data_IF_293519190141
#
_entry.id   IF_293519190141
#
_cell.length_a   1.000
_cell.length_b   1.000
_cell.length_c   1.000
_cell.angle_alpha   90.00
_cell.angle_beta   90.00
_cell.angle_gamma   90.00
#
_symmetry.space_group_name_H-M   'P 1'
#
loop_
_entity.id
_entity.type
_entity.pdbx_description
1 polymer ?
#
# COMPACT_ATOMS: atom_id res chain seq x y z
N UNK A 1 -21.34 -33.30 0.22
CA UNK A 1 -19.93 -32.40 -0.22
C UNK A 1 -20.55 -31.17 0.63
N UNK A 2 -19.15 -30.50 1.72
CA UNK A 2 -19.43 -29.60 2.31
C UNK A 2 -18.99 -28.90 1.13
N UNK A 3 -19.70 -27.67 1.32
CA UNK A 3 -19.15 -26.07 0.11
C UNK A 3 -18.47 -25.60 0.52
N UNK A 4 -17.02 -25.51 -0.20
CA UNK A 4 -15.78 -24.95 -0.20
C UNK A 4 -16.00 -23.63 0.30
N UNK A 5 -15.37 -23.16 1.26
CA UNK A 5 -15.50 -21.99 2.13
C UNK A 5 -15.20 -20.85 0.94
N UNK A 6 -15.87 -20.30 0.43
CA UNK A 6 -15.73 -19.50 -0.67
C UNK A 6 -14.75 -18.50 -0.09
N UNK A 7 -13.20 -18.32 -0.48
CA UNK A 7 -12.72 -17.49 0.31
C UNK A 7 -12.85 -15.58 -0.42
N UNK A 8 -12.65 -14.72 0.80
CA UNK A 8 -13.28 -13.41 0.69
C UNK A 8 -12.34 -13.10 1.16
N UNK A 9 -12.38 -11.80 0.07
CA UNK A 9 -10.55 -10.53 0.53
C UNK A 9 -11.79 -9.16 0.85
N UNK A 10 -10.95 -8.59 1.53
CA UNK A 10 -11.87 -6.60 1.67
C UNK A 10 -11.36 -5.98 0.23
N UNK A 11 -12.32 -5.38 -0.18
CA UNK A 11 -11.56 -4.70 -1.40
C UNK A 11 -11.46 -3.91 -1.08
N UNK A 12 -10.38 -2.88 -1.25
CA UNK A 12 -10.26 -0.99 -0.90
C UNK A 12 -9.08 -0.57 -2.63
N UNK A 13 -9.26 0.93 -1.95
CA UNK A 13 -8.58 1.40 -3.27
C UNK A 13 -7.89 2.80 -2.56
N UNK A 14 -6.94 3.60 -2.86
CA UNK A 14 -6.27 4.85 -3.00
C UNK A 14 -7.62 5.79 -3.78
N UNK A 15 -8.35 6.53 -2.95
CA UNK A 15 -9.41 7.54 -2.91
C UNK A 15 -8.74 8.51 -3.85
N UNK A 16 -7.56 9.07 -3.25
CA UNK A 16 -7.19 10.18 -4.45
C UNK A 16 -6.98 9.88 -5.72
N UNK A 17 -6.59 8.62 -5.78
CA UNK A 17 -6.57 8.09 -7.51
C UNK A 17 -7.42 8.49 -8.45
N UNK A 18 -9.00 8.47 -7.87
CA UNK A 18 -10.16 8.91 -8.28
C UNK A 18 -10.17 10.11 -8.61
N UNK A 19 -10.40 11.08 -7.21
CA UNK A 19 -10.28 12.28 -7.62
C UNK A 19 -9.81 13.36 -6.11
N UNK A 20 -9.66 14.49 -5.68
CA UNK A 20 -9.17 15.23 -4.92
C UNK A 20 -10.62 15.16 -3.67
N UNK A 21 -11.85 14.85 -4.43
CA UNK A 21 -13.24 15.24 -3.24
C UNK A 21 -13.19 13.62 -2.74
N UNK A 22 -12.99 13.80 -1.14
CA UNK A 22 -13.40 12.15 -0.58
C UNK A 22 -14.50 11.78 -0.56
N UNK A 23 -15.94 12.93 -1.39
CA UNK A 23 -17.09 12.18 -1.72
C UNK A 23 -17.19 11.61 -2.56
N UNK A 24 -16.12 11.97 -3.56
CA UNK A 24 -16.17 11.13 -4.98
C UNK A 24 -15.86 10.47 -4.83
N UNK A 25 -14.21 9.53 -4.28
CA UNK A 25 -13.86 9.15 -3.89
C UNK A 25 -14.57 8.40 -3.04
N UNK A 26 -15.45 7.68 -2.34
CA UNK A 26 -15.83 7.14 -1.34
C UNK A 26 -17.14 6.90 -2.46
N UNK A 27 -17.94 7.13 -3.55
CA UNK A 27 -18.94 6.95 -3.88
C UNK A 27 -18.61 6.49 -5.38
N UNK A 28 -17.13 6.42 -5.63
CA UNK A 28 -16.58 5.59 -6.97
C UNK A 28 -16.04 4.57 -6.56
N UNK A 29 -15.94 4.12 -5.38
CA UNK A 29 -15.41 3.34 -4.35
C UNK A 29 -16.68 2.27 -4.63
N UNK A 30 -17.77 2.52 -3.50
CA UNK A 30 -18.61 1.81 -3.58
C UNK A 30 -19.59 1.29 -4.88
N UNK A 31 -19.56 2.18 -5.83
CA UNK A 31 -20.35 1.58 -6.93
C UNK A 31 -19.05 0.46 -7.87
N UNK A 32 -18.11 0.31 -7.36
CA UNK A 32 -17.27 -0.66 -7.62
C UNK A 32 -17.31 -1.87 -6.91
N UNK A 33 -17.89 -1.76 -5.74
CA UNK A 33 -18.17 -2.85 -4.49
C UNK A 33 -17.30 -2.76 -3.48
N UNK A 34 -16.62 -1.96 -3.46
CA UNK A 34 -15.78 -1.33 -1.87
C UNK A 34 -15.93 -1.06 -0.63
N UNK A 35 -16.03 -1.72 0.30
CA UNK A 35 -16.38 -1.69 1.72
C UNK A 35 -15.46 -0.80 2.22
N UNK A 36 -14.38 -0.41 1.58
CA UNK A 36 -13.02 0.08 2.57
C UNK A 36 -12.52 1.48 1.23
N UNK A 37 -11.76 1.58 2.04
CA UNK A 37 -11.07 2.91 1.20
C UNK A 37 -9.62 2.86 2.29
N UNK A 38 -8.45 3.28 1.31
CA UNK A 38 -7.09 4.04 1.47
C UNK A 38 -7.02 4.75 1.44
N UNK A 39 -6.66 5.50 2.66
CA UNK A 39 -6.42 6.95 2.67
C UNK A 39 -5.21 7.53 2.42
N UNK A 40 -5.20 8.18 1.21
CA UNK A 40 -3.44 9.26 0.79
C UNK A 40 -3.93 10.68 0.97
N UNK A 41 -4.77 11.11 0.65
CA UNK A 41 -5.31 12.29 0.55
C UNK A 41 -6.84 12.63 0.38
N UNK A 42 -6.94 13.96 1.37
CA UNK A 42 -8.38 14.03 1.20
C UNK A 42 -8.49 15.84 1.06
N UNK A 43 -9.29 16.40 -0.20
CA UNK A 43 -9.36 17.66 -0.81
C UNK A 43 -8.05 18.09 -0.97
N UNK A 44 -6.95 17.37 -1.60
CA UNK A 44 -5.82 17.86 -2.38
C UNK A 44 -4.75 17.66 -1.01
N UNK A 45 -5.42 17.43 0.29
CA UNK A 45 -3.98 17.71 1.13
C UNK A 45 -3.93 16.21 1.67
N UNK A 46 -2.52 15.97 1.79
CA UNK A 46 -2.06 14.67 2.06
C UNK A 46 -2.55 14.55 3.89
N UNK A 47 -2.95 12.87 4.21
CA UNK A 47 -3.44 12.64 5.42
C UNK A 47 -2.45 13.29 6.79
N UNK A 48 -1.32 13.48 6.46
CA UNK A 48 -0.44 13.78 7.71
C UNK A 48 -0.32 14.96 7.63
N UNK A 49 -1.15 15.76 7.07
CA UNK A 49 -1.16 17.14 7.23
C UNK A 49 -2.49 17.93 6.99
N UNK A 50 -3.64 16.96 7.16
CA UNK A 50 -4.60 17.57 7.76
C UNK A 50 -5.26 17.99 8.97
N UNK A 51 -5.55 19.27 9.15
CA UNK A 51 -5.94 19.79 10.83
C UNK A 51 -6.96 18.95 11.15
N UNK A 52 -6.99 18.86 12.43
CA UNK A 52 -8.22 18.61 13.10
C UNK A 52 -9.15 18.30 12.78
N UNK A 53 -9.81 19.80 12.26
CA UNK A 53 -11.02 20.08 11.58
C UNK A 53 -11.38 19.01 10.21
N UNK A 54 -10.19 18.95 9.64
CA UNK A 54 -10.45 18.29 8.25
C UNK A 54 -10.75 16.65 8.67
N UNK A 55 -9.78 16.68 9.39
CA UNK A 55 -9.78 14.89 9.89
C UNK A 55 -11.09 14.29 10.32
N UNK A 56 -11.62 15.44 11.39
CA UNK A 56 -12.89 15.09 11.70
C UNK A 56 -13.89 15.43 10.98
N UNK A 57 -14.11 15.69 10.10
CA UNK A 57 -14.90 16.24 8.80
C UNK A 57 -15.02 14.70 7.74
N UNK A 58 -13.49 14.43 7.52
CA UNK A 58 -13.54 13.12 7.31
C UNK A 58 -14.41 11.82 7.41
N UNK A 59 -13.75 12.14 9.15
CA UNK A 59 -14.39 10.71 9.86
C UNK A 59 -15.78 10.93 9.58
N UNK A 60 -16.42 11.99 9.99
CA UNK A 60 -18.10 12.15 9.44
C UNK A 60 -18.33 11.75 8.41
N UNK A 61 -18.05 12.39 7.18
CA UNK A 61 -17.98 11.95 5.73
C UNK A 61 -18.72 10.38 5.76
N UNK A 62 -17.27 9.67 6.35
CA UNK A 62 -16.66 8.31 6.13
C UNK A 62 -17.83 7.62 6.88
N UNK A 63 -18.36 8.06 8.04
CA UNK A 63 -19.01 7.05 9.04
C UNK A 63 -20.64 7.72 8.00
N UNK A 64 -21.21 8.81 7.83
CA UNK A 64 -22.26 9.23 6.99
C UNK A 64 -22.63 8.15 5.57
N UNK A 65 -21.54 7.33 5.04
CA UNK A 65 -21.31 7.23 4.12
C UNK A 65 -21.14 5.32 4.25
N UNK A 66 -20.66 5.03 5.45
CA UNK A 66 -20.88 3.27 5.44
C UNK A 66 -19.74 2.97 5.36
N UNK A 67 -18.39 3.85 5.12
CA UNK A 67 -17.13 3.70 4.45
C UNK A 67 -15.97 3.15 5.34
N UNK A 68 -15.24 2.46 5.49
CA UNK A 68 -14.57 2.12 5.93
C UNK A 68 -13.09 2.35 5.91
N UNK A 69 -12.12 2.19 6.59
CA UNK A 69 -10.63 2.51 6.14
C UNK A 69 -9.65 1.62 6.09
N UNK A 70 -9.18 1.18 5.35
CA UNK A 70 -8.27 -0.23 5.48
C UNK A 70 -6.89 0.32 5.91
N UNK A 71 -6.40 1.27 5.23
CA UNK A 71 -5.31 2.10 5.89
C UNK A 71 -5.10 3.34 5.59
N UNK A 72 -3.95 4.06 6.32
CA UNK A 72 -3.14 5.03 6.24
C UNK A 72 -2.16 5.41 5.01
N UNK A 73 -2.13 5.71 3.96
CA UNK A 73 -1.16 5.44 2.89
C UNK A 73 -0.25 6.72 2.80
N UNK A 74 0.15 6.92 4.06
CA UNK A 74 1.26 8.06 4.83
C UNK A 74 2.73 7.48 3.37
N UNK A 75 3.12 9.14 3.23
CA UNK A 75 4.80 9.39 2.61
C UNK A 75 5.59 9.02 3.75
N UNK A 76 5.50 8.60 4.60
CA UNK A 76 6.58 8.48 6.28
C UNK A 76 7.65 7.69 4.99
N UNK A 77 8.89 7.69 5.39
CA UNK A 77 10.08 7.27 4.88
C UNK A 77 10.41 7.58 3.30
N UNK A 78 9.88 8.22 2.84
CA UNK A 78 9.85 9.24 1.34
C UNK A 78 10.94 10.66 1.57
N UNK A 79 11.64 10.30 2.46
CA UNK A 79 12.56 11.28 2.53
C UNK A 79 13.77 10.94 2.66
N UNK A 80 15.04 11.84 2.28
CA UNK A 80 16.37 11.48 2.55
C UNK A 80 16.72 10.84 3.68
N UNK A 81 17.54 9.59 3.66
CA UNK A 81 18.41 8.75 5.03
C UNK A 81 19.05 9.77 6.18
N UNK A 82 19.93 10.88 5.57
CA UNK A 82 20.11 12.32 6.71
C UNK A 82 19.42 12.65 7.51
N UNK A 83 18.45 12.50 7.13
CA UNK A 83 17.68 13.96 7.81
C UNK A 83 17.26 13.03 9.39
N UNK A 84 17.16 13.97 10.40
CA UNK A 84 17.27 13.24 11.69
C UNK A 84 15.91 12.51 11.25
N UNK A 85 15.46 11.07 12.47
CA UNK A 85 14.50 10.55 12.64
C UNK A 85 13.58 11.33 13.31
N UNK A 86 13.82 12.18 14.10
CA UNK A 86 12.87 13.08 14.75
C UNK A 86 11.79 13.28 13.71
N UNK A 87 12.10 13.94 12.56
CA UNK A 87 11.67 14.36 11.86
C UNK A 87 10.04 13.39 11.32
N UNK A 88 10.30 12.39 10.59
CA UNK A 88 9.77 11.28 10.73
C UNK A 88 8.54 10.26 11.48
N UNK A 89 9.53 10.23 13.05
CA UNK A 89 8.89 10.15 14.38
C UNK A 89 7.78 10.66 14.33
N UNK A 90 7.62 12.03 14.55
CA UNK A 90 6.82 13.09 14.67
C UNK A 90 5.66 12.64 13.53
N UNK A 91 5.89 12.70 12.10
CA UNK A 91 4.86 12.54 11.24
C UNK A 91 3.87 11.47 11.15
N UNK A 92 4.58 10.17 11.86
CA UNK A 92 4.26 8.83 12.63
C UNK A 92 3.31 8.98 13.12
N UNK A 93 3.75 9.80 14.27
CA UNK A 93 2.39 10.12 15.48
C UNK A 93 1.27 11.07 14.36
N UNK A 94 1.27 11.47 13.73
CA UNK A 94 0.33 12.29 13.17
C UNK A 94 -0.34 11.50 12.50
N UNK A 95 0.05 10.76 11.52
CA UNK A 95 -0.30 9.45 11.09
C UNK A 95 -1.24 8.44 11.86
N UNK A 96 -0.41 8.07 12.69
CA UNK A 96 -0.68 7.15 13.95
C UNK A 96 -2.20 8.01 14.38
N UNK A 97 -2.14 9.17 15.13
CA UNK A 97 -3.76 9.91 15.55
C UNK A 97 -5.08 9.95 14.28
N UNK A 98 -4.22 10.14 12.80
CA UNK A 98 -5.37 10.01 11.99
C UNK A 98 -6.11 8.19 11.91
N UNK A 99 -5.58 7.39 12.15
CA UNK A 99 -5.75 5.91 11.99
C UNK A 99 -6.41 5.46 12.92
N UNK A 100 -6.41 6.58 14.46
CA UNK A 100 -7.39 5.98 15.62
C UNK A 100 -8.34 6.66 15.28
N UNK A 101 -8.28 8.02 14.60
CA UNK A 101 -9.65 8.81 14.39
C UNK A 101 -10.66 8.25 13.19
N UNK A 102 -9.79 7.64 12.47
CA UNK A 102 -10.92 7.07 11.13
C UNK A 102 -10.91 4.98 11.44
N UNK A 103 -10.59 5.10 12.63
CA UNK A 103 -10.34 3.47 12.83
C UNK A 103 -9.73 2.45 11.66
N UNK A 104 -8.84 2.92 11.35
CA UNK A 104 -7.85 1.89 10.61
C UNK A 104 -6.82 1.27 11.67
N UNK A 105 -6.56 -0.06 11.08
CA UNK A 105 -5.15 -1.00 11.52
C UNK A 105 -3.88 -0.35 11.09
N UNK A 106 -3.78 -0.01 9.73
CA UNK A 106 -2.83 -0.09 9.38
C UNK A 106 -2.31 1.41 8.74
N UNK A 107 -0.50 1.54 8.43
CA UNK A 107 -0.15 2.75 7.84
C UNK A 107 1.01 2.04 6.99
N UNK A 108 1.13 2.64 5.52
CA UNK A 108 1.67 2.03 4.81
C UNK A 108 3.04 3.54 5.42
N UNK A 109 3.89 2.52 5.28
CA UNK A 109 5.45 3.50 5.61
C UNK A 109 6.70 2.41 4.11
N UNK A 110 8.07 3.75 4.00
CA UNK A 110 8.82 3.48 3.18
C UNK A 110 10.14 3.32 3.95
N UNK A 111 11.19 2.51 2.81
CA UNK A 111 12.45 2.82 4.23
C UNK A 111 13.66 3.48 3.30
N UNK A 112 13.37 4.87 3.12
CA UNK A 112 13.98 6.26 2.73
C UNK A 112 14.86 6.46 1.16
N UNK A 113 14.43 7.48 1.11
CA UNK A 113 16.20 8.26 0.10
C UNK A 113 17.33 7.77 -0.23
N UNK A 114 18.10 7.81 -0.89
CA UNK A 114 19.42 8.05 -1.10
C UNK A 114 19.96 8.61 -2.10
N UNK A 115 21.43 9.12 -1.98
CA UNK A 115 21.69 9.83 -3.45
C UNK A 115 22.22 8.86 -4.32
N UNK A 116 22.03 9.20 -5.64
CA UNK A 116 22.17 8.35 -6.85
C UNK A 116 23.57 7.72 -6.90
N UNK A 117 24.51 8.61 -6.18
CA UNK A 117 26.21 8.13 -6.10
C UNK A 117 26.67 7.77 -4.48
N UNK A 118 25.10 7.36 -3.73
CA UNK A 118 25.39 6.73 -2.08
C UNK A 118 25.42 5.40 -2.64
N UNK A 119 26.26 4.38 -2.43
CA UNK A 119 26.12 2.64 -2.45
C UNK A 119 24.82 2.28 -1.16
N UNK A 120 24.47 1.81 -2.07
CA UNK A 120 22.86 1.36 -1.17
C UNK A 120 23.11 0.59 0.11
N UNK A 121 24.25 -0.36 0.09
CA UNK A 121 24.74 -1.70 1.30
C UNK A 121 25.23 -0.27 2.43
N UNK A 122 26.04 0.95 1.86
CA UNK A 122 26.56 1.70 2.79
C UNK A 122 25.30 2.56 3.93
N UNK A 123 23.82 2.76 3.71
CA UNK A 123 22.84 3.37 4.05
C UNK A 123 22.34 1.93 5.17
N UNK A 124 22.54 0.71 5.41
CA UNK A 124 21.61 0.12 5.80
C UNK A 124 21.60 0.09 7.19
N UNK A 125 22.74 0.18 7.90
CA UNK A 125 22.63 0.87 9.62
C UNK A 125 21.88 1.60 9.61
N UNK A 126 21.31 2.61 8.86
CA UNK A 126 20.92 4.16 9.31
C UNK A 126 19.41 3.88 9.33
N UNK A 127 19.30 3.48 7.73
CA UNK A 127 17.69 2.72 7.77
C UNK A 127 16.93 1.85 9.19
N UNK A 128 17.69 0.94 8.80
CA UNK A 128 17.18 -0.44 10.07
C UNK A 128 17.49 0.39 11.37
N UNK A 129 18.17 1.24 11.46
CA UNK A 129 17.85 2.25 13.01
C UNK A 129 16.79 3.50 13.41
N UNK A 130 16.37 3.48 11.70
CA UNK A 130 14.85 4.69 11.76
C UNK A 130 14.00 3.67 11.33
N UNK A 131 13.71 2.82 11.27
CA UNK A 131 12.67 1.43 11.07
C UNK A 131 12.31 1.42 12.59
N UNK A 132 13.28 0.93 13.35
CA UNK A 132 13.23 0.13 14.32
C UNK A 132 12.26 1.85 15.41
N UNK A 133 12.97 2.90 15.01
CA UNK A 133 12.38 4.14 15.74
C UNK A 133 10.90 4.06 15.60
N UNK A 134 10.65 4.28 14.28
CA UNK A 134 9.28 3.59 13.50
C UNK A 134 8.48 3.03 14.35
N UNK A 135 8.56 1.39 13.98
CA UNK A 135 8.20 0.33 14.81
C UNK A 135 7.78 0.87 16.19
N UNK A 136 9.01 0.77 16.98
CA UNK A 136 8.50 1.72 18.69
C UNK A 136 7.40 2.50 18.56
N UNK A 137 7.50 3.18 17.95
CA UNK A 137 6.55 4.21 18.21
C UNK A 137 4.71 3.23 17.73
N UNK A 138 5.06 2.69 16.42
CA UNK A 138 4.00 2.06 16.14
C UNK A 138 3.29 0.90 17.00
N UNK A 139 4.07 0.19 17.92
CA UNK A 139 3.92 -0.51 18.57
C UNK A 139 3.79 0.24 20.14
N UNK A 140 3.82 1.32 20.41
CA UNK A 140 3.56 2.64 21.64
C UNK A 140 1.65 2.91 21.24
N UNK A 141 1.28 3.16 20.01
CA UNK A 141 0.43 3.66 19.30
C UNK A 141 -0.39 2.52 19.12
N UNK A 142 0.22 1.61 19.18
CA UNK A 142 -1.01 0.34 18.77
C UNK A 142 -1.95 -0.30 17.07
N UNK A 143 -0.72 0.91 16.76
CA UNK A 143 -0.70 0.41 15.20
C UNK A 143 0.16 -0.44 14.36
N UNK A 144 -0.27 -0.54 13.15
CA UNK A 144 1.09 -1.71 12.19
C UNK A 144 1.07 -1.20 11.24
N UNK A 145 2.78 -1.14 10.74
CA UNK A 145 3.35 -0.76 9.63
C UNK A 145 3.23 -1.63 8.35
N UNK A 146 3.15 -0.89 7.41
CA UNK A 146 3.25 -1.86 6.30
C UNK A 146 4.35 -1.42 5.29
N UNK A 147 5.23 -1.90 5.39
CA UNK A 147 6.16 -1.44 4.36
C UNK A 147 5.97 -1.86 2.79
N UNK A 148 5.72 -0.87 2.03
CA UNK A 148 5.93 -1.05 0.99
C UNK A 148 7.32 -1.04 0.39
N UNK A 149 7.30 -2.01 -1.13
CA UNK A 149 8.47 -2.24 -1.63
C UNK A 149 8.35 -1.05 -2.96
N UNK A 150 9.15 -0.09 -3.39
CA UNK A 150 8.86 0.82 -3.73
C UNK A 150 11.08 0.82 -4.27
N UNK A 151 11.02 1.66 -5.81
CA UNK A 151 11.92 2.36 -6.22
C UNK A 151 12.64 3.21 -5.25
N UNK A 152 13.85 3.40 -5.39
CA UNK A 152 15.01 4.45 -5.46
C UNK A 152 15.06 4.38 -4.06
N UNK A 153 14.21 3.89 -3.08
CA UNK A 153 14.30 3.18 -1.49
C UNK A 153 15.24 2.33 -1.42
N UNK A 154 15.46 2.00 0.09
CA UNK A 154 16.38 0.64 0.16
C UNK A 154 15.80 -0.08 0.64
N UNK A 155 14.47 -0.29 0.43
CA UNK A 155 13.56 -1.66 0.39
C UNK A 155 13.03 -1.58 -0.86
N UNK A 156 13.66 -1.81 -1.85
CA UNK A 156 13.39 -1.67 -3.52
C UNK A 156 13.44 -3.11 -4.15
N UNK A 157 14.16 -4.36 -3.10
CA UNK A 157 13.95 -5.46 -4.00
C UNK A 157 13.87 -6.56 -2.66
N UNK A 158 13.49 -7.86 -3.42
CA UNK A 158 12.86 -8.79 -2.02
C UNK A 158 13.84 -8.76 -0.65
N UNK A 159 15.32 -8.99 -0.90
CA UNK A 159 16.29 -9.12 0.10
C UNK A 159 16.53 -7.79 1.14
N UNK A 160 16.66 -6.87 0.47
CA UNK A 160 16.49 -5.56 1.52
C UNK A 160 15.05 -5.63 1.99
N UNK A 161 14.04 -5.43 1.07
CA UNK A 161 12.67 -5.85 2.25
C UNK A 161 12.91 -6.45 3.53
N UNK A 162 13.20 -7.80 2.98
CA UNK A 162 13.35 -8.99 4.12
C UNK A 162 14.58 -8.52 5.13
N UNK A 163 15.22 -8.19 4.84
CA UNK A 163 16.18 -7.36 5.43
C UNK A 163 15.89 -6.82 6.64
N UNK A 164 15.34 -5.77 6.38
CA UNK A 164 14.58 -4.53 7.07
C UNK A 164 13.76 -5.52 8.27
N UNK A 165 12.43 -6.28 7.51
CA UNK A 165 11.26 -6.87 8.52
C UNK A 165 12.38 -7.79 9.51
N UNK A 166 13.20 -8.59 9.05
CA UNK A 166 14.10 -9.80 10.14
C UNK A 166 14.83 -8.47 11.19
N UNK A 167 15.84 -7.84 10.52
CA UNK A 167 16.66 -6.98 11.58
C UNK A 167 15.57 -5.58 12.68
N UNK A 168 14.64 -5.51 12.31
CA UNK A 168 14.03 -4.75 13.30
C UNK A 168 13.34 -5.37 14.05
N UNK A 169 12.73 -6.73 13.58
CA UNK A 169 12.01 -8.03 14.59
C UNK A 169 10.83 -7.48 15.19
N UNK A 170 9.62 -6.72 14.59
CA UNK A 170 8.32 -5.82 15.24
C UNK A 170 7.46 -6.76 14.81
N UNK A 171 6.81 -7.04 15.88
CA UNK A 171 4.90 -7.57 15.60
C UNK A 171 4.42 -6.46 14.69
N UNK A 172 4.80 -4.97 15.28
CA UNK A 172 4.18 -4.27 14.33
C UNK A 172 4.58 -3.42 13.19
N UNK A 173 5.58 -4.45 12.04
CA UNK A 173 6.18 -4.24 11.09
C UNK A 173 5.66 -5.27 9.93
N UNK A 174 5.05 -4.93 9.13
CA UNK A 174 4.51 -5.89 7.87
C UNK A 174 5.25 -5.44 6.95
N UNK A 175 4.89 -6.14 5.60
CA UNK A 175 5.08 -6.11 4.15
C UNK A 175 3.80 -5.64 3.67
N UNK A 176 3.32 -4.40 2.95
CA UNK A 176 2.64 -3.91 1.70
C UNK A 176 3.48 -4.49 0.67
N UNK A 177 2.50 -5.73 -0.20
CA UNK A 177 3.55 -6.29 -1.15
C UNK A 177 2.67 -5.33 -2.29
N UNK A 178 3.68 -4.87 -3.56
CA UNK A 178 3.55 -4.49 -4.70
C UNK A 178 4.03 -4.72 -5.76
N UNK A 179 3.17 -5.47 -6.73
CA UNK A 179 4.29 -6.09 -7.36
C UNK A 179 4.47 -5.37 -8.88
N UNK A 180 4.09 -4.14 -9.07
CA UNK A 180 4.51 -3.16 -10.28
C UNK A 180 5.92 -2.39 -9.83
N UNK A 181 6.02 -2.23 -8.48
CA UNK A 181 7.39 -1.51 -8.12
C UNK A 181 8.25 -2.94 -8.23
N UNK A 182 8.19 -3.90 -8.11
CA UNK A 182 9.05 -5.02 -8.19
C UNK A 182 9.87 -4.89 -9.55
N UNK A 183 8.51 -5.07 -10.54
CA UNK A 183 8.43 -5.09 -11.78
C UNK A 183 9.67 -4.21 -12.71
N UNK A 184 9.33 -2.91 -11.99
CA UNK A 184 9.72 -1.06 -12.11
C UNK A 184 11.44 -1.15 -11.89
N UNK A 185 12.05 -2.34 -10.93
CA UNK A 185 13.34 -2.23 -10.79
C UNK A 185 13.89 -3.78 -10.95
N UNK A 186 13.17 -4.39 -11.79
CA UNK A 186 13.89 -5.73 -12.85
C UNK A 186 13.63 -6.99 -12.07
N UNK A 187 12.67 -6.74 -10.95
CA UNK A 187 12.42 -8.09 -9.96
C UNK A 187 10.99 -9.12 -10.62
N UNK A 188 11.24 -10.25 -10.68
CA UNK A 188 9.92 -11.10 -11.35
C UNK A 188 9.11 -11.20 -9.62
N UNK A 189 8.22 -10.68 -9.77
CA UNK A 189 7.52 -10.72 -8.41
C UNK A 189 7.59 -12.07 -7.78
N UNK A 190 7.15 -12.83 -8.73
CA UNK A 190 6.26 -13.93 -7.95
C UNK A 190 7.31 -15.40 -7.52
N UNK A 191 8.50 -15.28 -8.96
CA UNK A 191 9.49 -16.06 -8.95
C UNK A 191 10.68 -15.76 -7.62
N UNK A 192 10.76 -14.42 -7.33
CA UNK A 192 12.15 -14.26 -6.80
C UNK A 192 11.56 -13.46 -5.12
N UNK A 193 10.10 -13.38 -5.24
CA UNK A 193 10.02 -12.13 -3.74
C UNK A 193 8.75 -13.34 -3.25
N UNK A 194 8.06 -13.53 -3.77
CA UNK A 194 6.93 -14.19 -3.01
C UNK A 194 7.14 -14.93 -1.69
N UNK A 195 7.66 -16.20 -2.01
CA UNK A 195 8.10 -17.07 -1.26
C UNK A 195 9.03 -16.42 -0.01
N UNK A 196 10.06 -15.45 -0.17
CA UNK A 196 10.53 -14.80 1.25
C UNK A 196 9.55 -13.56 2.07
N UNK A 197 9.01 -13.24 1.28
CA UNK A 197 8.08 -12.29 1.70
C UNK A 197 6.62 -12.91 2.53
N UNK A 198 6.06 -13.77 1.93
CA UNK A 198 4.44 -14.06 2.37
C UNK A 198 4.72 -13.98 3.53
N UNK A 199 5.71 -14.80 4.49
CA UNK A 199 5.58 -14.99 5.95
C UNK A 199 5.49 -13.74 6.84
N UNK A 200 5.04 -12.61 5.76
CA UNK A 200 5.11 -11.09 6.54
C UNK A 200 4.12 -10.47 5.72
N UNK A 201 3.91 -11.49 4.84
CA UNK A 201 2.86 -9.85 3.95
C UNK A 201 1.14 -10.20 4.06
N UNK A 202 1.03 -8.79 4.94
CA UNK A 202 -0.47 -8.42 5.49
C UNK A 202 -1.42 -7.72 4.74
N UNK A 203 -1.18 -7.21 3.36
CA UNK A 203 -1.45 -6.27 2.59
C UNK A 203 -1.29 -6.39 1.41
N UNK A 204 -2.04 -6.39 0.04
CA UNK A 204 -2.03 -6.59 -1.50
C UNK A 204 -2.52 -5.21 -1.60
N UNK A 205 -1.16 -4.06 -2.24
CA UNK A 205 -1.44 -3.73 -3.13
C UNK A 205 -1.38 -4.11 -4.38
N UNK A 206 -2.45 -3.54 -5.39
CA UNK A 206 -2.78 -3.85 -6.81
C UNK A 206 -2.56 -3.10 -7.85
N UNK A 207 -1.62 -2.88 -8.36
CA UNK A 207 -0.75 -2.38 -9.22
C UNK A 207 0.05 -3.66 -10.11
N UNK A 208 0.20 -3.34 -11.48
CA UNK A 208 1.00 -3.95 -12.68
C UNK A 208 1.73 -2.97 -13.43
N UNK A 209 2.90 -3.79 -13.90
CA UNK A 209 3.88 -2.85 -14.91
C UNK A 209 4.02 -3.99 -15.55
N UNK A 210 4.43 -3.08 -16.85
CA UNK A 210 5.42 -4.19 -18.13
C UNK A 210 7.20 -4.11 -17.91
N UNK A 211 7.77 -5.31 -17.69
CA UNK A 211 9.16 -5.25 -17.56
C UNK A 211 9.99 -4.23 -18.76
N UNK A 212 9.62 -4.17 -20.27
CA UNK A 212 9.66 -3.88 -21.22
C UNK A 212 10.30 -1.95 -21.04
N UNK A 213 9.24 -1.30 -20.07
CA UNK A 213 9.78 -0.23 -19.92
C UNK A 213 9.12 0.50 -18.76
N UNK A 214 8.49 -0.24 -17.39
CA UNK A 214 8.32 0.22 -16.19
C UNK A 214 6.49 0.99 -16.19
N UNK A 215 6.13 1.06 -17.64
CA UNK A 215 4.78 1.72 -17.56
C UNK A 215 3.64 0.58 -16.83
N UNK A 216 3.33 1.52 -15.37
CA UNK A 216 1.97 0.80 -15.16
C UNK A 216 0.59 0.50 -16.52
N UNK A 217 -0.02 -0.98 -15.84
CA UNK A 217 -0.92 -1.67 -16.74
C UNK A 217 -1.99 -1.65 -15.82
N UNK A 218 -3.38 -2.09 -16.54
CA UNK A 218 -4.27 -2.51 -15.78
C UNK A 218 -4.13 -4.15 -14.80
N UNK A 219 -4.25 -4.82 -13.83
CA UNK A 219 -3.61 -6.01 -13.39
C UNK A 219 -4.28 -7.05 -13.67
N UNK A 220 -3.02 -7.71 -14.15
CA UNK A 220 -2.95 -8.96 -15.27
C UNK A 220 -2.72 -8.72 -16.43
N UNK A 221 -2.55 -7.60 -16.26
CA UNK A 221 -2.09 -7.33 -18.56
C UNK A 221 -0.69 -6.79 -18.12
N UNK A 222 0.31 -7.02 -17.19
CA UNK A 222 1.84 -6.37 -16.94
C UNK A 222 2.29 -7.87 -16.57
N UNK A 223 3.85 -7.69 -15.87
CA UNK A 223 4.61 -8.72 -15.90
C UNK A 223 4.51 -9.26 -14.48
N UNK A 224 3.73 -8.35 -13.33
CA UNK A 224 3.96 -8.55 -12.11
C UNK A 224 2.98 -9.71 -11.42
N UNK A 225 2.96 -10.80 -12.34
CA UNK A 225 2.59 -12.32 -12.08
C UNK A 225 0.99 -12.09 -10.71
N UNK A 226 0.07 -11.22 -11.32
CA UNK A 226 -0.63 -11.31 -10.35
C UNK A 226 -1.95 -11.96 -10.10
N UNK A 227 -2.03 -13.09 -11.03
CA UNK A 227 -2.65 -14.29 -11.39
C UNK A 227 -2.03 -15.26 -10.09
N UNK A 228 -1.37 -15.58 -10.42
CA UNK A 228 -0.18 -16.34 -9.47
C UNK A 228 -0.05 -16.38 -8.16
N UNK A 229 -0.03 -14.70 -7.58
CA UNK A 229 0.20 -13.99 -6.45
C UNK A 229 -1.05 -14.58 -6.07
N UNK A 230 -2.22 -13.91 -6.31
CA UNK A 230 -3.43 -14.20 -5.53
C UNK A 230 -3.62 -15.35 -5.79
N UNK A 231 -3.86 -16.57 -6.73
CA UNK A 231 -3.93 -18.35 -6.53
C UNK A 231 -3.05 -18.59 -5.13
N UNK A 232 -1.72 -18.07 -5.19
CA UNK A 232 -0.94 -18.71 -3.84
C UNK A 232 -1.30 -17.94 -2.41
N UNK A 233 -1.30 -16.59 -2.42
CA UNK A 233 -2.24 -16.53 -1.29
C UNK A 233 -3.33 -16.87 -1.17
N UNK A 234 -4.37 -17.01 -1.81
CA UNK A 234 -5.41 -18.02 -1.45
C UNK A 234 -5.49 -19.20 -0.95
N UNK A 235 -4.35 -20.21 -1.67
CA UNK A 235 -3.78 -21.25 -0.86
C UNK A 235 -3.08 -21.14 0.30
N UNK A 236 -2.60 -19.98 0.89
CA UNK A 236 -1.97 -19.67 2.10
C UNK A 236 -2.89 -19.37 2.86
N UNK A 237 -4.39 -19.36 2.58
CA UNK A 237 -5.44 -18.93 3.42
C UNK A 237 -5.32 -16.89 3.50
N UNK A 238 -4.79 -16.43 2.75
CA UNK A 238 -4.77 -15.00 3.20
C UNK A 238 -6.37 -14.48 3.06
N UNK A 239 -6.56 -13.69 3.94
CA UNK A 239 -7.94 -12.89 4.00
C UNK A 239 -8.25 -11.70 4.50
N UNK A 240 -6.52 -11.04 4.16
CA UNK A 240 -6.38 -9.37 4.10
C UNK A 240 -7.10 -8.46 3.10
N UNK A 241 -6.44 -7.31 2.90
CA UNK A 241 -7.03 -5.96 1.94
C UNK A 241 -6.18 -6.76 0.52
N UNK A 242 -7.26 -6.38 -0.69
CA UNK A 242 -6.41 -5.75 -1.97
C UNK A 242 -7.22 -4.63 -2.57
N UNK A 243 -5.55 -3.76 -2.38
CA UNK A 243 -6.46 -2.22 -2.18
C UNK A 243 -5.61 -1.97 -3.79
N UNK A 244 -6.73 -1.34 -4.47
CA UNK A 244 -6.47 -0.53 -5.86
C UNK A 244 -5.23 0.59 -5.92
N UNK A 245 -4.40 0.33 -6.24
CA UNK A 245 -3.67 1.63 -6.85
C UNK A 245 -2.75 2.10 -8.51
N UNK A 246 -4.05 1.81 -9.02
CA UNK A 246 -3.83 1.84 -10.68
C UNK A 246 -2.73 2.69 -11.42
N UNK A 247 -2.35 3.73 -10.93
CA UNK A 247 -1.36 4.75 -11.71
C UNK A 247 -1.68 4.67 -13.22
N UNK A 248 -2.90 4.67 -13.30
CA UNK A 248 -3.14 4.65 -15.39
C UNK A 248 -3.65 5.95 -15.80
N UNK A 249 -3.46 7.11 -15.25
CA UNK A 249 -3.81 8.58 -16.37
C UNK A 249 -2.41 8.91 -16.29
N UNK A 250 -1.86 8.71 -17.27
CA UNK A 250 -0.70 9.07 -17.90
C UNK A 250 0.53 9.23 -16.51
N UNK A 251 0.70 9.10 -15.87
CA UNK A 251 1.93 8.81 -14.63
C UNK A 251 3.02 9.45 -15.16
N UNK A 252 3.10 11.16 -15.86
CA UNK A 252 4.56 11.55 -16.23
C UNK A 252 4.64 12.50 -14.71
N UNK A 253 3.66 12.74 -13.97
CA UNK A 253 3.91 13.49 -12.75
C UNK A 253 3.83 12.77 -11.54
N UNK A 254 4.45 13.30 -10.56
CA UNK A 254 4.27 13.19 -9.26
C UNK A 254 2.99 12.48 -8.38
N UNK A 255 2.64 11.00 -8.45
CA UNK A 255 1.92 10.53 -8.06
C UNK A 255 0.42 10.29 -9.30
N UNK A 256 0.27 9.65 -9.99
CA UNK A 256 -0.95 9.77 -11.04
C UNK A 256 -2.09 9.39 -10.35
N UNK A 257 -2.71 10.57 -10.90
CA UNK A 257 -4.13 10.14 -10.57
C UNK A 257 -4.85 9.54 -11.84
N UNK A 258 -5.62 8.31 -11.85
CA UNK A 258 -5.93 7.60 -12.69
C UNK A 258 -7.39 8.52 -12.90
N UNK A 259 -7.83 9.38 -12.23
CA UNK A 259 -9.88 9.77 -12.43
C UNK A 259 -10.29 8.19 -12.13
N UNK A 260 -11.73 8.75 -12.40
CA UNK A 260 -12.83 7.65 -12.79
C UNK A 260 -12.86 6.78 -13.24
N UNK A 261 -12.85 6.79 -15.08
CA UNK A 261 -12.78 5.91 -15.79
C UNK A 261 -11.98 4.36 -15.17
N UNK A 262 -10.47 5.60 -15.71
CA UNK A 262 -9.15 4.82 -15.46
C UNK A 262 -9.35 3.98 -14.39
N UNK A 263 -9.92 4.28 -13.05
CA UNK A 263 -9.87 3.69 -11.79
C UNK A 263 -10.89 2.24 -11.98
N UNK A 264 -12.03 2.58 -12.80
CA UNK A 264 -12.96 1.86 -12.94
C UNK A 264 -12.49 0.58 -14.14
N UNK A 265 -11.36 1.05 -14.78
CA UNK A 265 -11.14 -0.43 -15.44
C UNK A 265 -9.87 -0.73 -15.26
N UNK A 266 -9.21 -0.52 -13.97
CA UNK A 266 -8.26 -1.26 -13.04
C UNK A 266 -9.35 -2.01 -11.75
N UNK A 267 -10.39 -1.81 -11.69
CA UNK A 267 -11.12 -2.48 -10.54
C UNK A 267 -11.46 -3.87 -11.44
N UNK A 268 -12.37 -3.60 -12.86
CA UNK A 268 -12.92 -4.52 -13.41
C UNK A 268 -11.39 -5.66 -13.82
N UNK A 269 -10.14 -4.87 -14.44
CA UNK A 269 -8.99 -6.08 -14.54
C UNK A 269 -8.71 -6.94 -13.40
N UNK A 270 -8.84 -6.34 -12.13
CA UNK A 270 -8.52 -7.06 -11.06
C UNK A 270 -9.52 -8.36 -10.51
N UNK A 271 -10.75 -7.64 -10.53
CA UNK A 271 -11.63 -8.57 -10.89
C UNK A 271 -12.06 -9.79 -11.46
N UNK A 272 -11.43 -9.44 -13.33
CA UNK A 272 -11.41 -10.58 -13.67
C UNK A 272 -9.94 -11.82 -13.20
N UNK A 273 -8.82 -10.99 -12.77
CA UNK A 273 -7.85 -11.76 -12.26
C UNK A 273 -8.58 -12.77 -10.29
N UNK A 274 -9.36 -12.00 -9.67
CA UNK A 274 -9.38 -12.82 -8.67
C UNK A 274 -10.67 -13.97 -9.18
N UNK A 275 -11.36 -13.61 -9.90
CA UNK A 275 -12.41 -14.43 -10.43
C UNK A 275 -11.70 -15.71 -11.07
N UNK A 276 -11.39 -15.24 -11.46
CA UNK A 276 -9.76 -16.58 -12.51
C UNK A 276 -9.51 -17.40 -11.12
N UNK A 277 -8.82 -17.28 -10.33
CA UNK A 277 -8.13 -17.89 -9.00
C UNK A 277 -9.39 -18.11 -7.99
N UNK A 278 -10.53 -17.78 -8.18
CA UNK A 278 -11.79 -17.95 -7.49
C UNK A 278 -11.84 -17.74 -5.98
N UNK A 279 -11.28 -16.44 -6.02
CA UNK A 279 -11.46 -15.23 -4.84
C UNK A 279 -12.49 -14.12 -4.60
N UNK A 280 -13.37 -13.77 -3.94
CA UNK A 280 -14.57 -13.10 -4.21
C UNK A 280 -13.60 -12.06 -3.09
N UNK A 281 -13.81 -10.66 -3.91
CA UNK A 281 -13.91 -9.21 -3.21
C UNK A 281 -15.14 -8.71 -2.72
N UNK A 282 -14.81 -8.48 -1.43
CA UNK A 282 -15.99 -7.65 -0.96
C UNK A 282 -16.12 -6.18 -0.26
#
# INVERSE_FOLDING_TARGET
MVPATQVSWALSGFGDEIDDDPAVQIAVLQALGASYIEVRSAWGTNIVDLSDDQLAALAGLLKEKGMQVSAIASPIGKVDVSLPVEHEVERLRRAANAAKVLGAKYIRIFSFYYGESVPVDSIRDAVIERMRALAAVAEEEGVVLLHENEKDIFGDVPDRVLDIIESVNSPALKVAWDAANFVQVGVKPFDEAYAKLRPHLEYLQVKDALFSNGHVVPAGEGDGDLLRTVEALKADGFTGFASLEPHLAGAHGLGGFSGPTAFGIAARAFAKVTAEAGVQTV
#
